data_IF_314458420613
#
_entry.id   IF_314458420613
#
_cell.length_a   1.000
_cell.length_b   1.000
_cell.length_c   1.000
_cell.angle_alpha   90.00
_cell.angle_beta   90.00
_cell.angle_gamma   90.00
#
_symmetry.space_group_name_H-M   'P 1'
#
loop_
_entity.id
_entity.type
_entity.pdbx_description
1 polymer ?
#
# COMPACT_ATOMS: atom_id res chain seq x y z
N UNK A 1 -27.43 35.72 -35.07
CA UNK A 1 -27.25 34.80 -35.37
C UNK A 1 -25.91 34.23 -34.42
N UNK A 2 -25.42 35.27 -33.41
CA UNK A 2 -24.44 35.78 -32.98
C UNK A 2 -24.60 35.28 -31.36
N UNK A 3 -25.54 34.16 -30.38
CA UNK A 3 -26.08 34.01 -29.51
C UNK A 3 -25.44 32.72 -28.77
N UNK A 4 -25.13 32.28 -29.79
CA UNK A 4 -24.57 30.49 -29.78
C UNK A 4 -23.08 30.17 -29.54
N UNK A 5 -22.53 31.12 -29.53
CA UNK A 5 -20.86 30.98 -29.51
C UNK A 5 -20.13 30.99 -28.44
N UNK A 6 -21.03 31.61 -27.60
CA UNK A 6 -20.72 31.96 -26.18
C UNK A 6 -20.85 31.01 -25.43
N UNK A 7 -22.19 29.70 -25.38
CA UNK A 7 -22.36 28.54 -24.99
C UNK A 7 -21.50 27.34 -24.88
N UNK A 8 -20.66 27.67 -26.08
CA UNK A 8 -19.16 26.76 -26.63
C UNK A 8 -18.24 26.56 -25.89
N UNK A 9 -17.92 27.54 -25.83
CA UNK A 9 -16.76 28.79 -25.13
C UNK A 9 -16.50 28.20 -23.52
N UNK A 10 -18.08 28.61 -23.02
CA UNK A 10 -17.87 27.76 -21.60
C UNK A 10 -17.72 26.54 -21.20
N UNK A 11 -18.53 26.06 -22.31
CA UNK A 11 -18.14 24.41 -21.71
C UNK A 11 -17.02 23.75 -21.93
N UNK A 12 -15.94 24.13 -23.04
CA UNK A 12 -14.83 23.90 -22.89
C UNK A 12 -13.96 24.17 -21.64
N UNK A 13 -14.13 25.48 -20.84
CA UNK A 13 -13.19 25.74 -20.05
C UNK A 13 -13.46 25.00 -18.96
N UNK A 14 -14.64 24.51 -18.52
CA UNK A 14 -15.00 23.69 -17.29
C UNK A 14 -14.59 22.17 -16.91
N UNK A 15 -14.42 21.26 -18.76
CA UNK A 15 -13.67 20.35 -18.43
C UNK A 15 -12.02 20.25 -18.62
N UNK A 16 -11.79 21.39 -18.78
CA UNK A 16 -10.34 21.30 -19.02
C UNK A 16 -9.68 21.83 -17.21
N UNK A 17 -10.54 22.54 -16.49
CA UNK A 17 -10.30 23.01 -15.29
C UNK A 17 -10.78 21.64 -14.24
N UNK A 18 -11.53 20.83 -14.73
CA UNK A 18 -11.72 19.63 -13.47
C UNK A 18 -10.67 18.66 -13.87
N UNK A 19 -10.18 18.33 -15.43
CA UNK A 19 -9.17 17.10 -15.42
C UNK A 19 -8.01 17.43 -15.01
N UNK A 20 -7.55 18.76 -14.78
CA UNK A 20 -6.08 19.40 -13.81
C UNK A 20 -6.04 19.13 -12.72
N UNK A 21 -7.48 19.34 -11.61
CA UNK A 21 -8.00 19.24 -10.31
C UNK A 21 -7.48 17.77 -10.28
N UNK A 22 -8.39 16.89 -10.81
CA UNK A 22 -8.58 15.72 -10.42
C UNK A 22 -6.85 15.05 -10.49
N UNK A 23 -6.09 15.39 -11.49
CA UNK A 23 -4.85 14.53 -11.65
C UNK A 23 -3.90 15.45 -10.53
N UNK A 24 -3.55 16.74 -9.85
CA UNK A 24 -3.39 17.08 -8.71
C UNK A 24 -3.61 16.32 -7.49
N UNK A 25 -4.56 16.08 -7.16
CA UNK A 25 -5.16 15.67 -5.82
C UNK A 25 -4.55 13.72 -6.38
N UNK A 26 -4.71 13.71 -7.54
CA UNK A 26 -4.40 11.94 -7.53
C UNK A 26 -2.49 12.30 -7.79
N UNK A 27 -1.81 12.54 -8.10
CA UNK A 27 -0.43 13.14 -8.14
C UNK A 27 -0.02 13.14 -7.05
N UNK A 28 -0.74 13.97 -6.19
CA UNK A 28 -0.33 14.06 -4.59
C UNK A 28 -0.51 12.69 -3.70
N UNK A 29 -1.73 11.91 -4.20
CA UNK A 29 -1.83 10.67 -3.04
C UNK A 29 -1.16 10.04 -3.87
N UNK A 30 -0.34 9.65 -4.49
CA UNK A 30 0.89 8.65 -5.30
C UNK A 30 1.92 9.42 -4.83
N UNK A 31 2.24 11.00 -4.28
CA UNK A 31 3.64 11.44 -4.07
C UNK A 31 3.73 10.77 -2.54
N UNK A 32 2.52 10.68 -1.39
CA UNK A 32 2.20 10.79 -0.38
C UNK A 32 2.05 8.95 0.26
N UNK A 33 1.85 8.14 -0.70
CA UNK A 33 2.07 7.10 -0.85
C UNK A 33 3.26 6.47 -1.10
N UNK A 34 3.85 7.10 -2.23
CA UNK A 34 5.23 7.07 -2.25
C UNK A 34 6.08 7.40 -1.16
N UNK A 35 5.91 8.37 -0.43
CA UNK A 35 7.01 8.55 0.46
C UNK A 35 6.79 7.49 1.78
N UNK A 36 5.56 7.96 2.00
CA UNK A 36 4.92 6.52 3.06
C UNK A 36 5.65 5.32 2.86
N UNK A 37 5.54 4.85 1.56
CA UNK A 37 6.75 3.58 1.63
C UNK A 37 8.12 3.44 1.85
N UNK A 38 8.73 4.88 1.14
CA UNK A 38 10.27 4.89 1.35
C UNK A 38 10.63 5.06 2.68
N UNK A 39 9.71 6.23 3.53
CA UNK A 39 9.75 6.44 4.94
C UNK A 39 9.43 4.88 5.75
N UNK A 40 8.69 3.85 5.42
CA UNK A 40 8.25 2.62 6.25
C UNK A 40 9.93 1.65 6.10
N UNK A 41 10.51 2.03 4.48
CA UNK A 41 11.58 1.13 4.15
C UNK A 41 12.66 1.64 4.95
N UNK A 42 12.87 2.93 5.43
CA UNK A 42 13.74 3.03 6.11
C UNK A 42 14.09 2.97 7.51
N UNK A 43 12.80 3.16 7.94
CA UNK A 43 12.55 2.44 9.18
C UNK A 43 12.71 0.99 10.13
N UNK A 44 11.89 0.52 8.69
CA UNK A 44 12.53 -1.12 9.07
C UNK A 44 14.20 -0.98 9.03
N UNK A 45 14.53 -0.55 7.83
CA UNK A 45 16.28 -1.08 7.97
C UNK A 45 16.88 -0.31 8.90
N UNK A 46 16.12 0.57 10.01
CA UNK A 46 16.62 1.22 10.90
C UNK A 46 16.25 0.20 12.35
N UNK A 47 15.11 -0.21 12.33
CA UNK A 47 15.18 -1.01 13.29
C UNK A 47 16.03 -2.29 13.10
N UNK A 48 16.50 -2.60 12.21
CA UNK A 48 17.35 -4.28 11.49
C UNK A 48 18.41 -3.70 12.20
N UNK A 49 19.17 -2.20 11.91
CA UNK A 49 19.98 -1.51 12.84
C UNK A 49 20.64 -1.72 14.19
N UNK A 50 19.29 -1.64 14.63
CA UNK A 50 19.40 -1.40 16.31
C UNK A 50 19.36 -2.88 16.85
N UNK A 51 19.21 -3.73 15.89
CA UNK A 51 18.96 -5.09 16.59
C UNK A 51 17.60 -5.09 17.42
N UNK A 52 16.83 -4.64 17.51
CA UNK A 52 15.67 -4.93 18.20
C UNK A 52 14.76 -6.47 18.36
N UNK A 53 15.54 -6.73 19.38
CA UNK A 53 14.43 -7.99 19.64
C UNK A 53 12.58 -7.67 19.61
N UNK A 54 12.22 -8.61 19.11
CA UNK A 54 10.81 -9.10 19.10
C UNK A 54 9.94 -7.70 20.09
N UNK A 55 9.26 -6.92 19.98
CA UNK A 55 9.00 -6.25 20.60
C UNK A 55 7.26 -6.46 20.89
N UNK A 56 7.16 -6.30 22.88
CA UNK A 56 5.99 -6.86 23.26
C UNK A 56 5.08 -6.63 22.51
N UNK A 57 4.11 -7.96 22.71
CA UNK A 57 3.26 -7.67 21.54
C UNK A 57 1.65 -6.89 22.23
N UNK A 58 1.95 -6.38 23.74
CA UNK A 58 0.89 -5.52 24.17
C UNK A 58 1.36 -4.29 23.59
N UNK A 59 2.83 -3.81 23.80
CA UNK A 59 3.16 -2.52 23.30
C UNK A 59 2.61 -2.39 21.77
N UNK A 60 2.96 -3.83 20.96
CA UNK A 60 2.54 -3.62 19.30
C UNK A 60 1.31 -3.26 19.31
N UNK A 61 0.05 -3.94 20.01
CA UNK A 61 -1.38 -3.57 20.24
C UNK A 61 -1.36 -2.41 20.87
N UNK A 62 -0.66 -1.93 21.63
CA UNK A 62 -1.12 -0.73 22.40
C UNK A 62 -0.51 0.52 21.20
N UNK A 63 0.35 0.53 20.64
CA UNK A 63 0.75 0.98 19.45
C UNK A 63 0.04 1.06 18.38
N UNK A 64 -0.22 -0.15 17.57
CA UNK A 64 -0.89 0.20 16.61
C UNK A 64 -2.37 0.28 16.44
N UNK A 65 -2.84 -0.25 17.64
CA UNK A 65 -4.50 0.49 17.58
C UNK A 65 -4.60 2.16 18.27
N UNK A 66 -3.44 2.62 18.92
CA UNK A 66 -4.03 3.81 19.35
C UNK A 66 -3.37 4.71 18.40
N UNK A 67 -2.05 4.46 17.31
CA UNK A 67 -1.86 5.15 16.41
C UNK A 67 -2.88 5.06 15.00
N UNK A 68 -3.85 4.18 14.72
CA UNK A 68 -4.77 4.01 14.10
C UNK A 68 -6.12 4.89 13.90
N UNK A 69 -6.01 4.75 15.74
CA UNK A 69 -7.42 5.75 16.52
C UNK A 69 -6.67 7.32 15.77
N UNK A 70 -5.45 7.54 16.08
CA UNK A 70 -5.40 8.75 15.90
C UNK A 70 -5.02 9.22 14.82
N UNK A 71 -4.96 8.43 13.48
CA UNK A 71 -5.20 8.53 12.15
C UNK A 71 -6.39 8.83 12.17
N UNK A 72 -7.48 7.86 12.11
CA UNK A 72 -8.40 8.24 12.05
C UNK A 72 -9.61 9.80 13.09
N UNK A 73 -8.78 9.79 13.95
CA UNK A 73 -9.88 10.93 14.68
C UNK A 73 -8.66 12.24 13.50
N UNK A 74 -7.49 12.49 13.21
CA UNK A 74 -6.87 13.80 12.34
C UNK A 74 -6.92 13.30 10.92
N UNK A 75 -7.49 12.48 10.27
CA UNK A 75 -8.06 12.66 9.01
C UNK A 75 -8.03 13.39 8.16
N UNK A 76 -9.02 14.43 8.56
CA UNK A 76 -9.34 15.43 7.49
C UNK A 76 -8.70 17.01 7.92
N UNK A 77 -7.03 16.80 8.67
CA UNK A 77 -6.48 17.75 8.87
C UNK A 77 -5.20 17.70 8.21
N UNK A 78 -4.08 18.61 8.57
CA UNK A 78 -2.87 18.51 8.10
C UNK A 78 -2.12 17.86 9.42
N UNK A 79 -2.72 17.62 9.93
CA UNK A 79 -2.23 16.56 11.58
C UNK A 79 -2.07 14.91 10.89
N UNK A 80 -3.36 14.63 9.83
CA UNK A 80 -3.57 13.41 9.43
C UNK A 80 -2.30 13.05 8.33
N UNK A 81 -1.37 14.08 8.33
CA UNK A 81 -0.04 13.59 7.46
C UNK A 81 0.47 13.01 8.30
N UNK A 82 0.91 13.74 9.34
CA UNK A 82 1.98 13.62 10.69
C UNK A 82 1.91 12.21 11.10
N UNK A 83 0.42 11.79 11.22
CA UNK A 83 -0.32 11.14 11.83
C UNK A 83 -0.26 9.82 11.03
N UNK A 84 -0.60 9.51 9.93
CA UNK A 84 -0.03 8.81 9.01
C UNK A 84 1.48 7.61 8.97
N UNK A 85 2.24 9.27 8.68
CA UNK A 85 3.67 8.67 8.75
C UNK A 85 4.27 8.23 10.31
N UNK A 86 3.87 8.41 11.04
CA UNK A 86 3.66 8.07 12.57
C UNK A 86 3.40 6.45 12.74
N UNK A 87 2.47 6.62 11.80
CA UNK A 87 2.01 5.20 11.84
C UNK A 87 2.41 4.06 11.02
N UNK A 88 2.80 4.67 9.82
CA UNK A 88 3.08 3.77 8.69
C UNK A 88 4.85 3.67 9.46
N UNK A 89 5.73 4.71 9.93
CA UNK A 89 6.99 4.40 10.64
C UNK A 89 6.43 3.22 11.52
N UNK A 90 5.59 3.60 12.52
CA UNK A 90 5.99 2.39 13.87
C UNK A 90 5.81 1.06 13.10
N UNK A 91 4.40 0.89 12.04
CA UNK A 91 4.55 -0.44 11.30
C UNK A 91 5.86 -1.04 10.77
N UNK A 92 6.49 -0.03 9.70
CA UNK A 92 8.00 -0.50 9.31
C UNK A 92 8.87 -0.66 10.88
N UNK A 93 8.77 -0.12 11.78
CA UNK A 93 9.70 -0.55 12.54
C UNK A 93 9.48 -1.89 12.97
N UNK A 94 7.99 -2.18 13.31
CA UNK A 94 7.84 -2.99 13.52
C UNK A 94 8.09 -4.65 12.57
N UNK A 95 8.26 -4.66 11.43
CA UNK A 95 9.02 -5.44 10.57
C UNK A 95 10.47 -5.93 10.53
N UNK A 96 10.88 -4.91 11.61
CA UNK A 96 12.66 -5.26 11.95
C UNK A 96 12.92 -6.66 12.20
N UNK A 97 12.19 -7.57 13.28
CA UNK A 97 12.46 -8.66 13.73
C UNK A 97 11.84 -9.76 13.06
N UNK A 98 11.09 -9.19 11.95
CA UNK A 98 10.86 -10.24 10.87
C UNK A 98 12.21 -10.34 9.77
N UNK A 99 12.61 -9.10 8.94
CA UNK A 99 13.58 -8.62 8.04
C UNK A 99 14.69 -9.41 8.93
N UNK A 100 15.07 -9.41 10.15
CA UNK A 100 16.28 -9.90 10.48
C UNK A 100 16.24 -11.60 10.71
N UNK A 101 14.80 -12.23 10.85
CA UNK A 101 14.86 -13.73 10.75
C UNK A 101 15.38 -13.59 8.68
N UNK A 102 14.83 -13.28 8.00
CA UNK A 102 15.03 -13.09 6.95
C UNK A 102 16.83 -13.14 6.61
N UNK A 103 17.08 -12.08 6.86
CA UNK A 103 18.67 -12.00 6.96
C UNK A 103 19.57 -12.68 7.31
N UNK A 104 18.95 -13.82 8.06
CA UNK A 104 20.11 -14.88 8.66
C UNK A 104 20.14 -16.06 7.13
N UNK A 105 19.20 -16.14 6.67
CA UNK A 105 19.09 -16.99 5.13
C UNK A 105 20.85 -16.32 3.92
N UNK A 106 20.90 -17.28 3.37
CA UNK A 106 21.82 -16.88 2.86
C UNK A 106 20.97 -16.24 1.59
N UNK A 107 21.93 -14.85 1.02
CA UNK A 107 21.16 -14.05 0.06
C UNK A 107 19.85 -13.02 0.26
N UNK A 108 19.88 -13.78 1.70
CA UNK A 108 18.78 -12.74 2.56
C UNK A 108 18.23 -10.90 2.58
N UNK A 109 19.49 -10.35 2.23
CA UNK A 109 19.60 -8.78 2.04
C UNK A 109 19.05 -8.42 0.27
N UNK A 110 19.45 -9.05 -0.35
CA UNK A 110 18.96 -9.34 -1.75
C UNK A 110 17.50 -9.83 -2.02
N UNK A 111 17.13 -11.19 -1.37
CA UNK A 111 15.52 -11.28 -1.56
C UNK A 111 14.77 -9.85 -1.18
N UNK A 112 15.09 -9.63 0.12
CA UNK A 112 14.50 -8.32 0.55
C UNK A 112 14.42 -7.05 -0.10
N UNK A 113 15.22 -6.48 -0.81
CA UNK A 113 15.76 -6.14 -1.70
C UNK A 113 14.77 -6.15 -3.08
N UNK A 114 14.92 -7.24 -3.53
CA UNK A 114 14.14 -7.73 -4.66
C UNK A 114 12.44 -8.02 -4.38
N UNK A 115 11.96 -8.06 -3.56
CA UNK A 115 10.89 -8.07 -2.99
C UNK A 115 10.35 -6.95 -2.73
N UNK A 116 10.85 -6.34 -2.08
CA UNK A 116 10.90 -4.45 -2.24
C UNK A 116 10.12 -3.44 -3.17
N UNK A 117 11.52 -3.83 -4.35
CA UNK A 117 12.07 -3.30 -5.84
C UNK A 117 10.36 -4.05 -6.35
N UNK A 118 10.08 -5.26 -6.74
CA UNK A 118 9.08 -6.31 -7.56
C UNK A 118 7.53 -5.95 -6.83
N UNK A 119 7.53 -5.34 -5.29
CA UNK A 119 5.91 -5.04 -4.82
C UNK A 119 5.86 -3.39 -5.36
N UNK A 120 7.01 -2.60 -5.34
CA UNK A 120 6.40 -1.21 -6.01
C UNK A 120 6.99 -0.94 -7.30
N UNK A 121 7.33 -2.07 -7.96
CA UNK A 121 7.31 -1.72 -9.57
C UNK A 121 6.12 -2.28 -10.08
N UNK A 122 5.26 -3.49 -9.37
CA UNK A 122 3.74 -3.74 -9.48
C UNK A 122 3.00 -2.74 -8.97
N UNK A 123 2.88 -2.09 -8.31
CA UNK A 123 2.25 -1.26 -7.53
C UNK A 123 1.51 0.16 -8.55
N UNK A 124 3.40 0.96 -8.87
CA UNK A 124 3.36 1.76 -9.69
C UNK A 124 3.10 1.35 -11.07
N UNK A 125 3.10 0.23 -11.95
CA UNK A 125 2.92 -0.29 -13.02
C UNK A 125 1.19 -0.66 -12.65
N UNK A 126 0.38 -1.20 -12.38
CA UNK A 126 -1.06 -0.73 -12.06
C UNK A 126 -1.47 0.17 -12.02
N UNK A 127 -0.87 1.05 -11.02
CA UNK A 127 -1.30 2.21 -10.94
C UNK A 127 -1.31 2.72 -12.41
N UNK A 128 -0.44 2.96 -13.27
CA UNK A 128 -0.01 3.94 -14.22
C UNK A 128 -1.17 2.86 -15.22
N UNK A 129 -1.53 1.58 -15.11
CA UNK A 129 -2.62 1.06 -16.42
C UNK A 129 -3.62 1.36 -15.39
N UNK A 130 -3.98 1.39 -14.51
CA UNK A 130 -5.47 2.04 -13.90
C UNK A 130 -5.70 3.32 -14.55
N UNK A 131 -4.89 4.34 -14.16
CA UNK A 131 -5.12 5.74 -14.88
C UNK A 131 -4.98 6.27 -16.03
N UNK A 132 -4.46 5.26 -16.83
CA UNK A 132 -4.17 5.76 -17.74
C UNK A 132 -5.22 4.87 -18.87
N UNK A 133 -5.76 4.03 -18.76
CA UNK A 133 -6.92 3.21 -19.58
C UNK A 133 -8.30 3.63 -19.87
N UNK A 134 -8.66 4.49 -18.78
CA UNK A 134 -9.83 5.04 -18.69
C UNK A 134 -10.84 3.37 -18.61
N UNK A 135 -10.70 2.16 -18.17
CA UNK A 135 -11.65 1.34 -18.34
C UNK A 135 -12.22 0.75 -17.08
N UNK A 136 -13.41 0.79 -17.01
CA UNK A 136 -13.83 0.19 -15.67
C UNK A 136 -13.45 -1.15 -15.17
N UNK A 137 -13.15 -1.16 -14.39
CA UNK A 137 -12.69 -2.26 -13.42
C UNK A 137 -13.56 -2.99 -12.46
N UNK A 138 -15.05 -2.62 -13.05
CA UNK A 138 -15.95 -3.30 -11.69
C UNK A 138 -16.48 -4.70 -11.81
N UNK A 139 -15.99 -4.97 -13.27
CA UNK A 139 -16.25 -6.49 -12.99
C UNK A 139 -15.10 -7.30 -12.87
N UNK A 140 -14.34 -6.94 -12.22
CA UNK A 140 -12.97 -7.44 -11.26
C UNK A 140 -13.44 -7.63 -9.88
N UNK A 141 -14.23 -6.55 -9.23
CA UNK A 141 -14.68 -6.50 -7.99
C UNK A 141 -14.86 -7.66 -7.46
N UNK A 142 -16.17 -8.37 -7.72
CA UNK A 142 -16.48 -9.93 -7.21
C UNK A 142 -15.84 -10.80 -7.80
N UNK A 143 -14.67 -10.54 -8.70
CA UNK A 143 -13.61 -12.04 -8.60
C UNK A 143 -12.85 -11.27 -7.63
N UNK A 144 -11.96 -10.71 -7.23
CA UNK A 144 -11.39 -10.37 -6.09
C UNK A 144 -11.60 -10.41 -5.23
N UNK A 145 -12.90 -10.20 -4.61
CA UNK A 145 -13.73 -10.49 -3.44
C UNK A 145 -13.76 -11.90 -2.94
N UNK A 146 -14.29 -12.71 -4.37
CA UNK A 146 -13.78 -14.22 -4.16
C UNK A 146 -12.89 -15.03 -4.00
N UNK A 147 -11.47 -14.50 -4.47
CA UNK A 147 -10.49 -15.26 -4.83
C UNK A 147 -10.02 -14.44 -3.32
N UNK A 148 -9.97 -13.72 -2.71
CA UNK A 148 -9.93 -12.84 -1.78
C UNK A 148 -10.01 -13.92 -0.45
N UNK A 149 -11.62 -14.26 -0.43
CA UNK A 149 -12.13 -15.53 0.58
C UNK A 149 -11.12 -16.68 0.14
N UNK A 150 -11.55 -17.30 -1.04
CA UNK A 150 -10.39 -18.33 -1.35
C UNK A 150 -9.01 -18.64 -0.75
N UNK A 151 -7.96 -17.71 -1.25
CA UNK A 151 -6.95 -17.24 -0.33
C UNK A 151 -7.04 -16.97 0.97
N UNK A 152 -7.65 -16.67 1.50
CA UNK A 152 -7.73 -16.70 2.87
C UNK A 152 -8.14 -17.85 3.68
N UNK A 153 -9.61 -18.67 2.96
CA UNK A 153 -9.49 -19.92 3.56
C UNK A 153 -8.18 -20.90 2.96
N UNK A 154 -7.31 -20.93 2.19
CA UNK A 154 -6.51 -21.98 1.71
C UNK A 154 -4.76 -21.29 2.72
N UNK A 155 -5.03 -19.72 3.23
CA UNK A 155 -4.04 -19.32 4.19
C UNK A 155 -4.32 -20.39 5.65
N UNK A 156 -5.75 -20.01 6.42
CA UNK A 156 -6.21 -20.90 7.43
C UNK A 156 -5.40 -22.52 7.40
N UNK A 157 -6.58 -23.19 5.78
CA UNK A 157 -6.11 -24.67 5.54
C UNK A 157 -4.23 -24.78 5.71
N UNK A 158 -3.96 -23.67 5.18
CA UNK A 158 -2.18 -24.09 5.05
C UNK A 158 -1.33 -23.84 6.73
N UNK A 159 -2.35 -23.34 7.28
CA UNK A 159 -1.70 -23.48 9.17
C UNK A 159 -1.49 -24.93 9.58
N UNK A 160 -2.48 -25.32 9.39
CA UNK A 160 -3.36 -26.83 9.81
C UNK A 160 -2.43 -27.51 9.20
N UNK A 161 -2.40 -28.19 7.96
CA UNK A 161 -1.84 -28.88 7.05
C UNK A 161 -0.28 -28.77 6.92
N UNK A 162 0.21 -27.75 7.13
CA UNK A 162 1.95 -27.30 6.63
C UNK A 162 2.55 -27.80 5.33
N UNK A 163 1.71 -27.75 4.65
CA UNK A 163 1.79 -28.34 2.92
C UNK A 163 3.17 -27.35 2.37
N UNK A 164 4.31 -27.32 2.54
CA UNK A 164 5.03 -26.66 1.08
C UNK A 164 4.69 -25.63 0.11
N UNK A 165 4.22 -27.13 -0.93
CA UNK A 165 3.65 -26.26 -1.83
C UNK A 165 2.15 -25.32 -1.96
N UNK A 166 1.24 -25.55 -0.66
CA UNK A 166 0.72 -24.70 -0.52
C UNK A 166 0.40 -23.20 0.20
N UNK A 167 1.73 -23.40 0.58
CA UNK A 167 1.97 -21.92 1.01
C UNK A 167 2.80 -20.99 -0.29
N UNK A 168 3.33 -21.73 -1.33
CA UNK A 168 3.95 -21.32 -2.41
C UNK A 168 2.62 -21.09 -2.95
N UNK A 169 1.81 -21.83 -3.34
CA UNK A 169 0.66 -21.10 -4.52
C UNK A 169 -0.56 -19.84 -3.23
N UNK A 170 -0.75 -20.33 -2.39
CA UNK A 170 -0.79 -19.28 -1.76
C UNK A 170 0.08 -17.31 -2.02
N UNK A 171 1.20 -17.71 -1.68
CA UNK A 171 1.97 -16.51 -1.84
C UNK A 171 1.87 -16.23 -3.36
N UNK A 172 1.98 -16.91 -4.79
CA UNK A 172 1.99 -16.45 -5.87
C UNK A 172 0.39 -15.93 -6.24
N UNK A 173 -0.72 -16.76 -5.57
CA UNK A 173 -2.37 -15.97 -5.36
C UNK A 173 -2.85 -14.65 -5.05
N UNK A 174 -1.27 -14.48 -4.18
CA UNK A 174 -1.48 -13.25 -3.80
C UNK A 174 -0.89 -11.85 -4.82
N UNK A 175 0.09 -12.15 -4.75
CA UNK A 175 1.42 -11.89 -5.41
C UNK A 175 0.14 -11.19 -7.28
N UNK A 176 -0.87 -12.75 -7.84
CA UNK A 176 -1.68 -12.17 -8.96
C UNK A 176 -3.04 -11.15 -8.85
#
# INVERSE_FOLDING_TARGET
MAFNDSNMARTQTHSSVSSASANKVLRNTYALLAMTLLFSAVTAGASVAMGIQQMNIFVFFIGAYGLMFLVHKTANSAVGLLSTFAFTGFMGFTLGPIISTYLTLPNGGALIMNALAMTGLTFIGLSAVALTTKKDFSFLSNFLMAGAIVLILAMVAGIFFNIPALSLMVSAGFVL
#
